data_IF_648098313323
#
_entry.id   IF_648098313323
#
_cell.length_a   1.000
_cell.length_b   1.000
_cell.length_c   1.000
_cell.angle_alpha   90.00
_cell.angle_beta   90.00
_cell.angle_gamma   90.00
#
_symmetry.space_group_name_H-M   'P 1'
#
loop_
_entity.id
_entity.type
_entity.pdbx_description
1 polymer ?
#
# COMPACT_ATOMS: atom_id res chain seq x y z
N UNK A 1 21.08 -4.30 -8.69
CA UNK A 1 19.32 -4.31 -8.49
C UNK A 1 19.16 -2.91 -8.28
N UNK A 2 18.27 -2.34 -9.32
CA UNK A 2 17.56 -1.09 -9.57
C UNK A 2 16.40 -1.12 -8.59
N UNK A 3 16.11 -0.10 -8.40
CA UNK A 3 14.94 0.32 -7.37
C UNK A 3 14.18 0.03 -7.53
N UNK A 4 13.49 0.06 -8.72
CA UNK A 4 12.21 -0.11 -9.63
C UNK A 4 12.10 -1.95 -9.36
N UNK A 5 12.99 -2.75 -9.31
CA UNK A 5 12.78 -3.93 -9.20
C UNK A 5 12.61 -4.48 -7.66
N UNK A 6 13.31 -3.47 -6.84
CA UNK A 6 12.68 -3.52 -4.95
C UNK A 6 11.78 -3.19 -4.49
N UNK A 7 11.41 -2.23 -5.32
CA UNK A 7 9.79 -2.09 -5.18
C UNK A 7 8.95 -3.04 -5.55
N UNK A 8 9.25 -3.21 -7.53
CA UNK A 8 8.00 -4.64 -7.70
C UNK A 8 8.20 -5.43 -6.37
N UNK A 9 8.97 -6.12 -6.09
CA UNK A 9 9.28 -7.08 -4.83
C UNK A 9 8.91 -6.86 -3.86
N UNK A 10 8.47 -6.01 -3.40
CA UNK A 10 7.98 -4.99 -2.49
C UNK A 10 6.70 -5.63 -2.02
N UNK A 11 6.22 -4.70 -3.57
CA UNK A 11 4.52 -4.73 -3.90
C UNK A 11 3.79 -6.33 -4.13
N UNK A 12 5.03 -6.93 -4.38
CA UNK A 12 4.49 -8.36 -4.85
C UNK A 12 4.42 -9.26 -3.32
N UNK A 13 4.59 -8.65 -2.36
CA UNK A 13 4.98 -9.09 -0.84
C UNK A 13 4.26 -8.42 -0.02
N UNK A 14 3.69 -7.51 -0.29
CA UNK A 14 2.50 -6.64 0.42
C UNK A 14 1.44 -7.40 -0.51
N UNK A 15 1.19 -7.56 -1.59
CA UNK A 15 0.20 -8.30 -1.81
C UNK A 15 0.10 -9.91 -1.69
N UNK A 16 0.66 -10.83 -1.07
CA UNK A 16 1.21 -11.98 -0.76
C UNK A 16 0.40 -11.57 0.77
N UNK A 17 1.22 -10.71 1.68
CA UNK A 17 0.77 -10.96 3.06
C UNK A 17 -0.64 -10.55 2.84
N UNK A 18 -1.75 -9.87 2.02
CA UNK A 18 -3.07 -9.44 2.18
C UNK A 18 -4.01 -10.33 1.69
N UNK A 19 -3.43 -11.48 0.99
CA UNK A 19 -4.00 -12.38 0.77
C UNK A 19 -3.70 -13.74 1.78
N UNK A 20 -2.79 -13.79 2.54
CA UNK A 20 -2.67 -14.63 3.62
C UNK A 20 -3.16 -14.28 4.85
N UNK A 21 -3.82 -13.23 4.80
CA UNK A 21 -4.27 -12.41 5.97
C UNK A 21 -5.76 -12.31 5.54
N UNK A 22 -6.32 -12.59 4.70
CA UNK A 22 -7.78 -12.49 4.13
C UNK A 22 -8.02 -11.07 4.12
N UNK A 23 -7.28 -9.70 4.05
CA UNK A 23 -7.60 -8.65 3.28
C UNK A 23 -7.74 -8.44 1.93
N UNK A 24 -7.32 -9.20 0.97
CA UNK A 24 -7.28 -9.11 -0.37
C UNK A 24 -8.87 -9.20 -0.85
N UNK A 25 -9.40 -7.81 -1.38
CA UNK A 25 -10.65 -7.96 -1.78
C UNK A 25 -10.46 -8.66 -3.21
N UNK A 26 -11.67 -9.35 -3.94
CA UNK A 26 -12.39 -9.85 -4.82
C UNK A 26 -12.68 -8.96 -5.42
N UNK A 27 -13.62 -8.04 -4.88
CA UNK A 27 -14.56 -6.88 -5.55
C UNK A 27 -13.93 -6.23 -5.48
N UNK A 28 -14.14 -4.87 -6.03
CA UNK A 28 -13.26 -3.82 -6.44
C UNK A 28 -14.58 -2.31 -5.35
N UNK A 29 -13.84 -1.18 -4.50
CA UNK A 29 -14.95 -0.46 -3.92
C UNK A 29 -15.65 0.12 -5.28
N UNK A 30 -16.92 0.69 -4.66
CA UNK A 30 -17.62 2.01 -5.89
C UNK A 30 -17.05 2.50 -6.55
N UNK A 31 -16.93 3.15 -7.73
CA UNK A 31 -16.33 3.97 -8.35
C UNK A 31 -16.16 5.29 -7.93
N UNK A 32 -17.72 5.74 -6.57
CA UNK A 32 -17.63 7.08 -6.19
C UNK A 32 -16.47 7.10 -5.00
N UNK A 33 -15.99 6.09 -4.65
CA UNK A 33 -14.69 5.65 -3.53
C UNK A 33 -13.48 5.65 -4.08
N UNK A 34 -13.47 6.18 -5.33
CA UNK A 34 -12.33 6.26 -5.75
C UNK A 34 -12.47 7.78 -6.30
N UNK A 35 -13.30 8.28 -6.58
CA UNK A 35 -13.85 9.78 -6.75
C UNK A 35 -13.64 10.94 -5.42
N UNK A 36 -12.94 10.09 -4.25
CA UNK A 36 -12.85 10.51 -2.84
C UNK A 36 -11.96 12.03 -2.71
N UNK A 37 -12.16 13.25 -2.55
CA UNK A 37 -11.11 14.06 -2.12
C UNK A 37 -10.38 14.26 -1.25
N UNK A 38 -10.36 13.02 0.02
CA UNK A 38 -9.92 12.74 1.07
C UNK A 38 -8.88 11.93 0.93
N UNK A 39 -7.41 12.30 1.35
CA UNK A 39 -6.17 12.01 1.34
C UNK A 39 -6.21 10.58 1.90
N UNK A 40 -5.65 9.18 0.98
CA UNK A 40 -5.76 8.06 1.34
C UNK A 40 -7.58 7.11 0.84
N UNK A 41 -8.24 8.32 0.09
CA UNK A 41 -9.46 7.96 0.62
C UNK A 41 -10.62 7.17 1.91
N UNK A 42 -9.97 7.87 3.14
CA UNK A 42 -10.20 7.39 3.89
C UNK A 42 -11.88 7.83 4.72
N UNK A 43 -12.71 8.32 4.08
CA UNK A 43 -13.66 8.47 3.76
C UNK A 43 -14.67 7.42 3.12
N UNK A 44 -14.50 6.63 2.70
CA UNK A 44 -15.42 5.89 1.32
C UNK A 44 -14.36 4.81 0.80
N UNK A 45 -13.25 4.69 1.52
CA UNK A 45 -12.55 3.05 1.07
C UNK A 45 -11.70 2.58 2.38
N UNK A 46 -11.97 1.35 2.73
CA UNK A 46 -11.32 0.80 3.39
C UNK A 46 -9.77 0.85 2.91
N UNK A 47 -8.54 1.47 4.43
CA UNK A 47 -7.30 1.19 4.31
C UNK A 47 -6.57 -0.20 3.06
N UNK A 48 -7.28 -1.35 3.31
CA UNK A 48 -6.80 -2.73 2.34
C UNK A 48 -6.99 -2.27 1.11
N UNK A 49 -8.33 -1.78 1.06
CA UNK A 49 -8.85 -1.75 -0.89
C UNK A 49 -7.83 -0.07 -1.07
N UNK A 50 -8.21 0.39 -0.74
CA UNK A 50 -7.01 1.66 -1.03
C UNK A 50 -5.83 1.07 -1.46
N UNK A 51 -5.13 0.33 -0.82
CA UNK A 51 -3.61 -0.22 -1.11
C UNK A 51 -3.74 -0.90 -2.24
N UNK A 52 -4.56 -2.11 -2.01
CA UNK A 52 -4.82 -2.99 -3.68
C UNK A 52 -5.16 -2.31 -4.56
N UNK A 53 -6.31 -1.24 -4.38
CA UNK A 53 -6.71 -0.68 -5.87
C UNK A 53 -6.27 0.33 -6.13
N UNK A 54 -5.69 0.94 -5.33
CA UNK A 54 -5.33 2.86 -5.95
C UNK A 54 -3.62 2.59 -5.55
N UNK A 55 -3.36 2.06 -4.77
CA UNK A 55 -1.71 1.96 -4.56
C UNK A 55 -1.13 0.94 -5.13
N UNK A 56 -1.49 0.15 -5.20
CA UNK A 56 -0.54 -1.18 -6.16
C UNK A 56 -0.54 -0.30 -7.85
N UNK A 57 -1.50 -0.80 -8.42
CA UNK A 57 -1.55 -0.21 -9.61
C UNK A 57 -0.71 1.21 -9.89
N UNK A 58 -0.97 2.42 -9.16
CA UNK A 58 -0.10 2.94 -9.06
C UNK A 58 1.20 3.63 -8.72
N UNK A 59 1.97 2.61 -8.26
CA UNK A 59 3.33 2.19 -8.28
C UNK A 59 3.44 1.54 -9.28
N UNK A 60 2.94 0.54 -9.46
CA UNK A 60 3.44 0.14 -10.94
C UNK A 60 3.33 0.64 -12.27
N UNK A 61 2.43 1.54 -12.37
CA UNK A 61 2.37 2.81 -13.62
C UNK A 61 3.88 3.63 -13.37
N UNK A 62 3.98 3.86 -12.20
CA UNK A 62 5.34 5.02 -11.89
C UNK A 62 6.57 3.86 -12.47
N UNK A 63 6.64 2.53 -12.06
CA UNK A 63 8.01 1.60 -12.36
C UNK A 63 7.43 1.31 -14.24
N UNK A 64 6.60 1.72 -15.08
CA UNK A 64 6.29 1.07 -16.26
C UNK A 64 6.74 2.67 -16.72
N UNK A 65 7.06 3.96 -16.15
CA UNK A 65 6.47 5.08 -16.40
C UNK A 65 8.44 5.52 -16.12
N UNK A 66 9.01 4.83 -15.82
CA UNK A 66 10.41 5.31 -15.17
C UNK A 66 10.55 6.55 -14.24
N UNK A 67 8.93 6.76 -13.28
CA UNK A 67 8.59 8.50 -12.93
C UNK A 67 9.71 8.27 -11.35
N UNK A 68 9.84 9.60 -11.05
CA UNK A 68 9.93 9.74 -9.62
C UNK A 68 8.63 9.35 -9.20
N UNK A 69 9.23 8.47 -7.78
CA UNK A 69 8.54 7.83 -6.99
C UNK A 69 7.73 9.14 -5.87
N UNK A 70 7.13 9.11 -5.63
CA UNK A 70 6.74 9.89 -4.14
C UNK A 70 7.93 9.77 -2.75
N UNK A 71 8.08 11.06 -2.49
CA UNK A 71 8.98 10.79 -1.91
C UNK A 71 8.44 12.32 -0.57
N UNK A 72 8.25 11.30 0.39
CA UNK A 72 7.33 11.98 1.96
C UNK A 72 6.21 10.88 1.30
N UNK A 73 6.23 9.32 1.91
CA UNK A 73 5.30 8.62 1.83
C UNK A 73 5.46 7.84 2.93
N UNK A 74 4.27 7.85 3.48
CA UNK A 74 4.52 7.02 5.35
C UNK A 74 2.69 6.43 5.22
N UNK A 75 3.15 5.33 4.90
CA UNK A 75 1.56 5.04 4.88
C UNK A 75 1.40 3.70 6.23
N UNK A 76 2.62 3.11 6.11
CA UNK A 76 2.71 2.30 7.59
C UNK A 76 2.26 2.94 9.20
N UNK A 77 2.32 4.22 9.38
CA UNK A 77 1.53 4.58 10.12
C UNK A 77 -0.08 4.15 10.46
N UNK A 78 -0.73 4.75 9.28
CA UNK A 78 -1.98 4.82 9.05
C UNK A 78 -2.20 3.26 8.96
N UNK A 79 -1.84 2.42 8.27
CA UNK A 79 -2.12 0.69 8.37
C UNK A 79 -1.97 0.13 9.88
N UNK A 80 -0.94 0.29 10.84
CA UNK A 80 -0.66 0.26 11.98
C UNK A 80 -2.20 0.48 12.99
N UNK A 81 -2.67 2.07 12.84
CA UNK A 81 -3.58 2.27 13.33
C UNK A 81 -5.20 1.27 13.05
N UNK A 82 -5.13 1.53 11.11
CA UNK A 82 -6.28 0.70 10.59
C UNK A 82 -6.58 -0.72 11.20
N UNK A 83 -5.32 -1.57 11.50
CA UNK A 83 -5.36 -2.69 11.62
C UNK A 83 -4.90 -2.84 13.03
N UNK A 84 -4.88 -1.83 14.05
CA UNK A 84 -4.71 -2.40 15.53
C UNK A 84 -6.47 -2.36 16.27
N UNK A 85 -6.35 -3.49 16.49
CA UNK A 85 -7.86 -3.76 16.59
C UNK A 85 -7.94 -4.90 17.71
N UNK A 86 -8.21 -4.96 19.03
CA UNK A 86 -8.36 -6.38 19.84
C UNK A 86 -9.26 -7.01 19.01
N UNK A 87 -8.87 -8.71 18.90
CA UNK A 87 -8.85 -9.69 18.29
C UNK A 87 -8.93 -9.72 16.77
N UNK A 88 -7.84 -8.80 16.00
CA UNK A 88 -7.74 -9.15 15.11
C UNK A 88 -6.26 -9.95 14.23
N UNK A 89 -6.02 -10.99 13.53
CA UNK A 89 -5.07 -11.24 13.06
C UNK A 89 -3.68 -10.94 13.05
N UNK A 90 -2.72 -10.97 13.16
CA UNK A 90 -1.36 -10.98 13.27
C UNK A 90 -1.10 -10.03 12.15
N UNK A 91 -1.26 -8.87 11.44
CA UNK A 91 -0.66 -8.11 10.42
C UNK A 91 0.79 -7.71 10.44
N UNK A 92 1.27 -8.04 11.78
CA UNK A 92 2.82 -7.41 12.17
C UNK A 92 3.76 -7.96 10.10
N UNK A 93 3.68 -8.96 9.78
CA UNK A 93 4.13 -9.04 8.72
C UNK A 93 4.19 -7.76 7.22
N UNK A 94 2.60 -7.74 7.11
CA UNK A 94 1.82 -7.04 6.06
C UNK A 94 2.81 -5.77 7.06
N UNK A 95 2.39 -5.19 7.68
CA UNK A 95 2.97 -3.75 8.68
C UNK A 95 4.38 -3.68 7.76
N UNK A 96 5.81 -5.14 8.54
CA UNK A 96 6.73 -4.58 8.02
C UNK A 96 7.07 -4.89 6.54
N UNK A 97 5.94 -5.49 5.80
CA UNK A 97 6.49 -5.15 3.71
C UNK A 97 6.01 -3.29 3.85
N UNK A 98 4.94 -3.21 4.52
CA UNK A 98 4.63 -1.64 4.18
C UNK A 98 5.73 -0.61 4.80
N UNK A 99 6.09 -1.08 5.99
CA UNK A 99 7.22 -0.18 6.48
C UNK A 99 8.69 -0.39 5.68
N UNK A 100 8.86 -1.21 5.21
CA UNK A 100 9.85 -1.76 3.97
C UNK A 100 10.04 -0.44 2.76
N UNK A 101 8.58 -1.04 2.57
CA UNK A 101 8.19 -0.01 1.43
C UNK A 101 8.82 1.76 1.24
N UNK A 102 7.99 1.99 2.58
CA UNK A 102 8.49 3.47 3.33
C UNK A 102 9.59 3.60 3.24
N UNK A 103 10.28 2.92 3.90
CA UNK A 103 11.67 3.22 3.89
C UNK A 103 12.24 3.20 2.17
N UNK A 104 12.32 2.37 2.00
CA UNK A 104 12.82 2.55 0.28
C UNK A 104 12.19 3.56 -0.69
N UNK A 105 11.24 4.32 -0.30
CA UNK A 105 11.26 5.47 -1.23
C UNK A 105 11.40 6.80 -0.89
N UNK A 106 11.51 6.64 1.15
CA UNK A 106 12.23 7.88 1.03
C UNK A 106 13.50 8.28 1.68
N UNK A 107 14.33 6.97 0.94
CA UNK A 107 15.83 6.73 0.92
C UNK A 107 15.81 7.27 -0.29
N UNK A 108 14.83 7.04 -1.59
CA UNK A 108 15.76 7.66 -3.04
C UNK A 108 16.23 8.95 -2.95
N UNK A 109 15.78 9.96 -1.68
CA UNK A 109 15.56 11.40 -1.46
C UNK A 109 16.92 12.16 -1.47
N UNK A 110 18.17 11.50 -1.35
CA UNK A 110 19.45 11.88 -1.34
C UNK A 110 20.19 11.88 -2.95
#
# INVERSE_FOLDING_TARGET
>A
MSTENKVRQSLQDIEFAMRETDLWQTVPPEAEAFESNEPFSIDTMAAEQWLQWVFLPRMYALLELNGPFPTRFAITPYFEEALSGDGRPDYSALLAQLRCLDDLLNKESE
#
